data_IF_813782819677
#
_entry.id   IF_813782819677
#
_cell.length_a   1.000
_cell.length_b   1.000
_cell.length_c   1.000
_cell.angle_alpha   90.00
_cell.angle_beta   90.00
_cell.angle_gamma   90.00
#
_symmetry.space_group_name_H-M   'P 1'
#
loop_
_entity.id
_entity.type
_entity.pdbx_description
1 polymer ?
#
# COMPACT_ATOMS: atom_id res chain seq x y z
N UNK A 1 -33.15 4.20 -13.14
CA UNK A 1 -32.65 4.94 -14.01
C UNK A 1 -31.46 3.73 -14.04
N UNK A 2 -31.32 2.63 -15.35
CA UNK A 2 -30.03 1.42 -15.07
C UNK A 2 -29.06 2.59 -15.68
N UNK A 3 -27.72 2.76 -14.67
CA UNK A 3 -26.42 3.13 -14.77
C UNK A 3 -26.28 1.61 -15.20
N UNK A 4 -25.96 1.55 -16.54
CA UNK A 4 -25.43 0.62 -17.01
C UNK A 4 -24.06 0.86 -17.56
N UNK A 5 -22.95 0.52 -16.93
CA UNK A 5 -21.54 0.46 -17.34
C UNK A 5 -20.88 -1.02 -17.37
N UNK A 6 -20.67 -1.38 -18.57
CA UNK A 6 -20.19 -3.13 -18.58
C UNK A 6 -18.73 -2.96 -17.86
N UNK A 7 -18.93 -3.91 -16.07
CA UNK A 7 -17.96 -3.93 -15.94
C UNK A 7 -17.51 -5.50 -16.11
N UNK A 8 -15.74 -5.24 -15.75
CA UNK A 8 -14.95 -6.61 -16.23
C UNK A 8 -15.53 -7.82 -14.88
N UNK A 9 -15.53 -9.27 -15.19
CA UNK A 9 -15.69 -10.17 -14.81
C UNK A 9 -15.36 -9.72 -12.94
N UNK A 10 -13.82 -9.68 -12.64
CA UNK A 10 -13.37 -9.18 -11.65
C UNK A 10 -13.85 -7.23 -10.91
N UNK A 11 -14.09 -7.06 -11.56
CA UNK A 11 -14.81 -5.65 -11.49
C UNK A 11 -16.29 -6.01 -10.68
N UNK A 12 -17.18 -6.53 -11.39
CA UNK A 12 -18.36 -6.94 -10.29
C UNK A 12 -17.97 -8.13 -9.16
N UNK A 13 -16.75 -8.60 -9.50
CA UNK A 13 -16.53 -9.90 -7.98
C UNK A 13 -16.36 -8.69 -7.07
N UNK A 14 -15.97 -7.00 -7.28
CA UNK A 14 -15.42 -6.48 -6.01
C UNK A 14 -16.87 -5.32 -5.88
N UNK A 15 -17.68 -5.38 -6.93
CA UNK A 15 -18.78 -4.15 -6.93
C UNK A 15 -19.91 -5.23 -5.83
N UNK A 16 -20.19 -6.42 -5.83
CA UNK A 16 -21.03 -7.52 -5.55
C UNK A 16 -20.25 -7.41 -3.84
N UNK A 17 -19.67 -7.71 -3.59
CA UNK A 17 -19.07 -8.05 -2.09
C UNK A 17 -19.81 -6.65 -1.27
N UNK A 18 -19.94 -7.60 0.08
CA UNK A 18 -21.27 -6.88 1.10
C UNK A 18 -19.59 -5.99 2.25
N UNK A 19 -18.88 -6.69 1.70
CA UNK A 19 -17.65 -6.02 2.64
C UNK A 19 -17.85 -4.57 2.97
N UNK A 20 -17.99 -3.65 3.89
CA UNK A 20 -17.92 -2.29 4.04
C UNK A 20 -16.31 -1.82 3.64
N UNK A 21 -15.38 -2.25 3.88
CA UNK A 21 -14.05 -2.01 3.38
C UNK A 21 -13.78 -3.28 2.42
N UNK A 22 -13.42 -2.70 1.36
CA UNK A 22 -12.61 -3.52 0.38
C UNK A 22 -11.43 -3.42 -0.09
N UNK A 23 -10.46 -4.01 -0.09
CA UNK A 23 -9.29 -3.91 -0.16
C UNK A 23 -8.48 -5.07 -1.55
N UNK A 24 -8.37 -4.04 -2.53
CA UNK A 24 -7.92 -4.54 -3.95
C UNK A 24 -6.54 -4.49 -4.19
N UNK A 25 -5.97 -5.27 -4.36
CA UNK A 25 -4.18 -4.80 -4.64
C UNK A 25 -4.63 -5.50 -6.23
N UNK A 26 -3.90 -4.87 -7.27
CA UNK A 26 -4.07 -5.17 -8.88
C UNK A 26 -3.24 -4.61 -9.57
N UNK A 27 -3.03 -5.35 -10.16
CA UNK A 27 -1.74 -4.46 -11.41
C UNK A 27 -1.96 -3.68 -12.47
N UNK A 28 -0.88 -3.38 -13.05
CA UNK A 28 -1.15 -2.02 -14.02
C UNK A 28 -2.15 -2.06 -15.09
N UNK A 29 -3.57 -0.75 -15.66
CA UNK A 29 -4.15 -1.18 -16.42
C UNK A 29 -4.93 -2.54 -16.54
N UNK A 30 -5.42 -2.98 -15.13
CA UNK A 30 -6.70 -3.76 -14.94
C UNK A 30 -7.90 -2.98 -14.81
N UNK A 31 -7.57 -2.17 -14.49
CA UNK A 31 -9.15 -1.18 -15.24
C UNK A 31 -9.73 -0.38 -13.49
N UNK A 32 -8.55 -0.31 -12.51
CA UNK A 32 -8.98 0.14 -11.40
C UNK A 32 -9.51 1.14 -11.34
N UNK A 33 -9.30 2.33 -11.52
CA UNK A 33 -9.57 3.27 -11.65
C UNK A 33 -11.10 4.03 -12.58
N UNK A 34 -10.77 2.95 -13.28
CA UNK A 34 -12.69 2.50 -14.24
C UNK A 34 -13.88 2.06 -13.12
N UNK A 35 -13.41 1.25 -12.08
CA UNK A 35 -14.34 0.27 -11.06
C UNK A 35 -14.38 1.70 -9.57
N UNK A 36 -13.37 2.08 -9.80
CA UNK A 36 -13.35 3.42 -8.67
C UNK A 36 -14.78 4.34 -9.28
N UNK A 37 -14.21 4.88 -10.46
CA UNK A 37 -15.00 5.88 -10.94
C UNK A 37 -16.95 5.83 -10.81
N UNK A 38 -17.33 4.44 -11.60
CA UNK A 38 -18.19 3.63 -11.37
C UNK A 38 -19.08 3.54 -10.01
N UNK A 39 -18.31 2.93 -8.83
CA UNK A 39 -18.60 3.05 -7.53
C UNK A 39 -18.55 4.47 -7.18
N UNK A 40 -18.10 5.64 -7.13
CA UNK A 40 -17.77 6.86 -7.09
C UNK A 40 -19.48 7.28 -7.46
N UNK A 41 -19.86 7.08 -8.31
CA UNK A 41 -21.25 7.81 -9.31
C UNK A 41 -22.41 6.93 -8.56
N UNK A 42 -22.16 5.84 -8.15
CA UNK A 42 -23.67 4.52 -7.70
C UNK A 42 -23.46 4.63 -6.54
N UNK A 43 -22.26 5.10 -5.63
CA UNK A 43 -22.62 5.46 -4.25
C UNK A 43 -23.36 6.61 -3.98
N UNK A 44 -22.58 7.61 -4.59
CA UNK A 44 -23.40 8.85 -5.00
C UNK A 44 -24.84 9.04 -5.21
N UNK A 45 -25.02 8.57 -6.21
CA UNK A 45 -26.55 8.22 -6.31
C UNK A 45 -27.47 7.53 -5.50
N UNK A 46 -26.71 6.94 -4.50
CA UNK A 46 -27.52 5.95 -3.44
C UNK A 46 -27.37 6.71 -2.14
N UNK A 47 -26.48 7.70 -1.99
CA UNK A 47 -26.33 8.88 -0.40
C UNK A 47 -27.33 9.48 -1.07
N UNK A 48 -28.09 9.33 0.58
CA UNK A 48 -28.93 10.98 1.13
C UNK A 48 -28.66 11.96 1.85
N UNK A 49 -27.08 11.35 2.80
CA UNK A 49 -26.27 12.49 4.04
C UNK A 49 -25.08 11.43 3.62
N UNK A 50 -24.01 13.14 3.76
CA UNK A 50 -22.56 12.85 3.33
C UNK A 50 -22.02 13.16 2.10
N UNK A 51 -21.02 13.14 1.96
CA UNK A 51 -19.92 12.80 1.07
C UNK A 51 -19.16 12.18 0.28
N UNK A 52 -18.98 12.36 -0.81
CA UNK A 52 -18.63 11.09 -1.74
C UNK A 52 -17.03 11.18 -2.16
N UNK A 53 -16.03 10.92 -1.67
CA UNK A 53 -14.31 11.06 -1.91
C UNK A 53 -13.41 10.33 -2.67
N UNK A 54 -13.26 10.56 -3.80
CA UNK A 54 -11.77 10.23 -4.07
C UNK A 54 -10.59 10.60 -4.05
N UNK A 55 -9.42 9.84 -3.24
CA UNK A 55 -8.06 10.56 -2.74
C UNK A 55 -7.41 9.97 -3.33
N UNK A 56 -6.64 10.39 -3.73
CA UNK A 56 -4.99 9.99 -4.58
C UNK A 56 -3.85 10.65 -3.44
N UNK A 57 -2.75 10.50 -3.93
CA UNK A 57 -1.55 10.95 -3.05
C UNK A 57 -1.31 11.98 -2.89
N UNK A 58 -1.66 12.80 -4.45
CA UNK A 58 -1.84 13.98 -4.68
C UNK A 58 -3.14 14.88 -5.26
N UNK A 59 -3.38 15.97 -4.95
CA UNK A 59 -4.49 16.57 -5.92
C UNK A 59 -4.36 16.38 -7.19
N UNK A 60 -3.65 16.38 -7.90
CA UNK A 60 -2.65 16.52 -9.21
C UNK A 60 -3.23 15.06 -9.79
N UNK A 61 -2.55 14.27 -9.31
CA UNK A 61 -2.80 12.74 -9.68
C UNK A 61 -4.32 12.82 -9.81
N UNK A 62 -5.37 12.98 -8.16
CA UNK A 62 -6.35 12.83 -8.59
C UNK A 62 -7.51 13.16 -9.41
N UNK A 63 -6.87 14.79 -9.69
CA UNK A 63 -7.52 15.13 -11.05
C UNK A 63 -6.92 14.13 -12.25
N UNK A 64 -6.04 14.08 -12.75
CA UNK A 64 -4.99 12.95 -14.18
C UNK A 64 -6.27 11.88 -14.23
N UNK A 65 -6.28 11.31 -13.16
CA UNK A 65 -6.59 9.96 -13.40
C UNK A 65 -8.35 9.92 -13.11
N UNK A 66 -9.26 10.63 -11.99
CA UNK A 66 -10.32 10.36 -12.22
C UNK A 66 -11.06 11.25 -12.93
N UNK A 67 -10.84 12.81 -13.02
CA UNK A 67 -11.78 13.59 -13.74
C UNK A 67 -12.26 13.39 -14.73
N UNK A 68 -11.20 13.17 -15.66
CA UNK A 68 -12.40 12.76 -17.08
C UNK A 68 -13.07 11.33 -17.15
N UNK A 69 -12.71 10.23 -16.52
CA UNK A 69 -13.56 9.03 -16.17
C UNK A 69 -14.44 9.42 -15.63
N UNK A 70 -14.80 10.02 -14.67
CA UNK A 70 -16.20 10.60 -14.13
C UNK A 70 -16.57 11.55 -14.87
N UNK A 71 -16.17 12.79 -15.54
CA UNK A 71 -17.25 12.87 -16.78
C UNK A 71 -17.61 12.32 -17.87
N UNK A 72 -16.69 10.95 -18.27
CA UNK A 72 -17.15 10.30 -19.67
C UNK A 72 -18.03 9.19 -18.91
N UNK A 73 -18.27 8.58 -17.41
CA UNK A 73 -18.66 7.42 -17.13
C UNK A 73 -20.36 8.56 -16.77
N UNK A 74 -20.24 9.25 -15.99
CA UNK A 74 -21.13 10.14 -15.15
C UNK A 74 -21.98 11.36 -16.27
N UNK A 75 -22.08 10.88 -17.59
CA UNK A 75 -22.84 12.36 -18.24
C UNK A 75 -23.90 12.38 -18.17
N UNK A 76 -24.87 11.20 -17.70
CA UNK A 76 -26.37 11.24 -17.48
C UNK A 76 -26.84 11.26 -16.40
N UNK A 77 -26.14 11.68 -15.19
CA UNK A 77 -25.81 11.73 -13.61
C UNK A 77 -25.25 12.47 -13.15
N UNK A 78 -24.41 13.17 -14.08
CA UNK A 78 -24.18 15.27 -13.35
C UNK A 78 -24.48 16.12 -13.65
N UNK A 79 -24.87 17.09 -12.55
CA UNK A 79 -25.63 17.66 -12.88
C UNK A 79 -24.43 19.37 -13.02
N UNK A 80 -23.91 19.32 -12.58
CA UNK A 80 -22.51 20.19 -12.48
C UNK A 80 -21.27 19.72 -12.06
N UNK A 81 -20.25 20.69 -12.99
CA UNK A 81 -18.59 20.12 -12.39
C UNK A 81 -17.72 21.22 -12.06
N UNK A 82 -16.98 21.36 -11.22
CA UNK A 82 -16.32 22.44 -11.03
C UNK A 82 -14.49 21.94 -11.34
N UNK A 83 -13.95 22.44 -11.75
CA UNK A 83 -12.31 21.80 -12.29
C UNK A 83 -11.64 22.30 -10.96
N UNK A 84 -11.91 23.64 -11.14
CA UNK A 84 -10.80 24.42 -10.18
C UNK A 84 -11.14 24.31 -8.88
N UNK A 85 -12.21 23.54 -7.82
CA UNK A 85 -12.48 23.20 -7.03
C UNK A 85 -12.80 21.32 -6.30
N UNK A 86 -12.06 20.93 -7.85
CA UNK A 86 -12.45 19.40 -7.68
C UNK A 86 -13.38 18.65 -7.28
N UNK A 87 -15.06 19.64 -7.81
CA UNK A 87 -16.19 19.17 -7.19
C UNK A 87 -17.07 18.62 -8.72
N UNK A 88 -17.94 17.48 -7.96
CA UNK A 88 -18.68 17.05 -9.22
C UNK A 88 -19.96 17.02 -8.27
N UNK A 89 -20.78 17.76 -8.65
CA UNK A 89 -22.52 17.05 -8.06
C UNK A 89 -23.39 16.93 -9.06
N UNK A 90 -23.87 15.61 -9.06
CA UNK A 90 -25.06 14.40 -9.24
C UNK A 90 -26.16 15.50 -9.23
N UNK A 91 -27.18 14.47 -9.89
CA UNK A 91 -28.63 15.03 -10.19
C UNK A 91 -29.45 14.99 -8.74
N UNK A 92 -29.14 14.00 -7.51
CA UNK A 92 -29.32 14.14 -6.61
C UNK A 92 -29.08 15.10 -5.24
N UNK A 93 -28.06 15.75 -5.85
CA UNK A 93 -27.73 16.53 -5.33
C UNK A 93 -26.20 16.40 -4.49
N UNK A 94 -25.94 15.02 -4.15
CA UNK A 94 -24.56 14.54 -3.71
C UNK A 94 -23.29 15.08 -4.22
N UNK A 95 -22.47 14.64 -3.43
CA UNK A 95 -21.18 15.97 -3.91
C UNK A 95 -19.98 14.76 -4.20
N UNK A 96 -19.12 14.44 -5.10
CA UNK A 96 -18.27 14.02 -5.26
C UNK A 96 -17.13 15.25 -5.08
N UNK A 97 -15.96 15.15 -4.23
CA UNK A 97 -15.11 15.63 -4.64
C UNK A 97 -13.54 14.85 -4.36
N UNK A 98 -12.65 15.71 -6.00
CA UNK A 98 -11.27 14.86 -5.77
C UNK A 98 -10.32 15.31 -4.73
N UNK A 99 -9.51 14.77 -3.82
CA UNK A 99 -8.58 15.20 -2.75
C UNK A 99 -7.35 14.56 -2.92
N UNK A 100 -6.35 15.26 -2.58
CA UNK A 100 -4.91 14.57 -2.23
C UNK A 100 -4.76 14.21 -0.75
N UNK A 101 -4.05 13.34 -0.49
CA UNK A 101 -3.19 13.01 0.67
C UNK A 101 -2.70 13.46 1.13
N UNK A 102 -1.63 14.33 0.09
CA UNK A 102 -0.83 15.56 0.67
C UNK A 102 -1.20 16.74 1.77
N UNK A 103 -2.30 17.07 1.38
CA UNK A 103 -2.90 17.61 2.54
C UNK A 103 -3.54 17.64 3.14
N UNK A 104 -3.91 16.34 4.51
CA UNK A 104 -4.46 15.95 5.22
C UNK A 104 -5.76 16.87 5.67
N UNK A 105 -5.49 18.12 6.20
CA UNK A 105 -6.56 18.62 6.59
C UNK A 105 -7.51 19.17 5.70
N UNK A 106 -7.20 18.91 4.53
CA UNK A 106 -8.80 19.46 3.47
C UNK A 106 -9.73 18.15 3.67
N UNK A 107 -9.20 17.18 4.16
CA UNK A 107 -10.01 15.94 4.24
C UNK A 107 -10.76 15.97 6.10
N UNK A 108 -9.88 16.54 6.66
CA UNK A 108 -11.06 16.79 7.91
C UNK A 108 -12.26 17.46 8.06
N UNK A 109 -13.01 17.24 8.69
CA UNK A 109 -14.61 17.87 8.96
C UNK A 109 -15.42 17.55 7.83
N UNK A 110 -15.23 16.55 7.03
CA UNK A 110 -16.48 15.98 6.20
C UNK A 110 -16.86 14.62 6.79
N UNK A 111 -18.07 14.52 6.19
CA UNK A 111 -18.82 13.50 6.95
C UNK A 111 -19.29 12.57 5.39
N UNK A 112 -18.52 11.76 5.63
CA UNK A 112 -17.90 11.10 4.42
C UNK A 112 -19.12 10.04 4.49
N UNK A 113 -19.76 9.45 3.21
CA UNK A 113 -20.64 8.22 3.31
C UNK A 113 -19.78 7.28 2.31
N UNK A 114 -19.00 7.47 0.93
CA UNK A 114 -18.21 6.54 0.27
C UNK A 114 -16.49 7.06 0.40
N UNK A 115 -15.55 6.69 0.30
CA UNK A 115 -14.51 6.99 -0.24
C UNK A 115 -13.52 5.98 -1.32
N UNK A 116 -13.19 6.26 -2.08
CA UNK A 116 -12.37 5.40 -3.20
C UNK A 116 -10.65 6.12 -2.88
N UNK A 117 -9.48 5.02 -2.19
CA UNK A 117 -8.78 5.46 -2.63
C UNK A 117 -7.62 4.80 -3.20
N UNK A 118 -7.37 5.68 -4.51
CA UNK A 118 -6.29 5.04 -5.05
C UNK A 118 -4.58 5.18 -5.06
N UNK A 119 -3.69 4.41 -5.27
CA UNK A 119 -2.36 4.11 -5.41
C UNK A 119 -2.14 4.48 -3.88
N UNK A 120 -2.82 3.36 -2.90
CA UNK A 120 -2.96 3.58 -0.88
C UNK A 120 -1.28 3.13 -0.96
N UNK A 121 -0.81 2.27 -1.71
CA UNK A 121 1.13 2.05 -1.12
C UNK A 121 1.41 3.04 -0.58
N UNK A 122 1.16 4.27 -2.36
CA UNK A 122 1.77 5.52 -1.57
C UNK A 122 1.60 6.29 -0.89
N UNK A 123 0.93 6.64 -0.52
CA UNK A 123 0.15 7.59 0.94
C UNK A 123 0.69 7.54 2.08
N UNK A 124 0.69 7.98 3.02
CA UNK A 124 0.69 7.86 4.51
C UNK A 124 -0.35 7.16 5.22
N UNK A 125 0.41 6.01 5.98
CA UNK A 125 -0.91 5.14 6.62
C UNK A 125 -1.40 6.39 7.54
N UNK A 126 -1.28 7.09 8.09
CA UNK A 126 -2.03 8.03 9.13
C UNK A 126 -2.85 8.94 8.53
N UNK A 127 -2.81 8.90 7.10
CA UNK A 127 -4.20 10.04 6.50
C UNK A 127 -5.30 8.46 6.85
N UNK A 128 -5.33 7.26 6.42
CA UNK A 128 -6.38 6.58 6.89
C UNK A 128 -6.86 6.58 8.24
N UNK A 129 -5.88 6.27 8.76
CA UNK A 129 -6.08 6.18 10.30
C UNK A 129 -6.76 7.06 11.34
N UNK A 130 -6.04 8.63 11.04
CA UNK A 130 -6.14 9.84 11.75
C UNK A 130 -7.22 10.85 11.34
N UNK A 131 -7.59 10.64 9.79
CA UNK A 131 -8.33 11.43 8.94
C UNK A 131 -9.62 10.85 8.01
N UNK A 132 -9.44 9.48 7.34
CA UNK A 132 -10.88 9.14 6.08
C UNK A 132 -11.46 8.13 7.47
N UNK A 133 -11.01 7.11 8.48
CA UNK A 133 -11.36 6.50 8.55
C UNK A 133 -12.54 6.88 10.47
N UNK A 134 -11.88 7.84 11.10
CA UNK A 134 -12.84 8.80 11.57
C UNK A 134 -14.27 9.60 10.78
N UNK A 135 -13.49 10.41 9.67
CA UNK A 135 -14.72 10.83 8.86
C UNK A 135 -15.82 9.78 8.32
N UNK A 136 -15.68 8.15 8.58
CA UNK A 136 -16.74 7.36 8.16
C UNK A 136 -18.27 7.06 9.07
N UNK A 137 -17.21 7.39 10.37
CA UNK A 137 -17.67 6.85 11.86
C UNK A 137 -19.55 7.69 11.75
N UNK A 138 -19.13 8.79 11.71
CA UNK A 138 -20.67 9.27 11.66
C UNK A 138 -22.11 8.68 10.68
N UNK A 139 -21.60 7.91 9.68
CA UNK A 139 -22.55 7.50 8.77
C UNK A 139 -22.39 5.74 9.14
N UNK A 140 -21.96 5.13 10.03
CA UNK A 140 -21.41 3.86 10.48
C UNK A 140 -22.69 3.33 10.71
N UNK A 141 -23.24 1.77 10.24
CA UNK A 141 -22.68 1.16 9.30
C UNK A 141 -22.43 1.31 7.89
N UNK A 142 -23.35 2.03 7.55
CA UNK A 142 -24.21 2.47 6.29
C UNK A 142 -22.38 3.21 5.36
N UNK A 143 -21.45 3.69 5.84
CA UNK A 143 -20.47 4.07 5.13
C UNK A 143 -19.34 3.29 4.44
N UNK A 144 -18.74 3.21 3.67
CA UNK A 144 -17.47 2.02 3.32
C UNK A 144 -16.74 2.64 2.69
N UNK A 145 -15.51 2.00 2.44
CA UNK A 145 -14.08 2.14 1.61
C UNK A 145 -13.94 1.19 0.44
N UNK A 146 -13.29 1.91 -0.66
CA UNK A 146 -12.51 0.79 -1.56
C UNK A 146 -11.16 1.42 -1.27
N UNK A 147 -10.14 0.46 -1.10
CA UNK A 147 -8.49 0.41 -1.30
C UNK A 147 -8.51 0.04 -2.65
N UNK A 148 -7.39 1.04 -3.36
CA UNK A 148 -7.09 0.29 -4.77
C UNK A 148 -5.96 0.22 -4.70
N UNK A 149 -4.75 0.02 -5.74
CA UNK A 149 -3.69 0.34 -5.65
C UNK A 149 -2.59 -1.02 -6.38
N UNK A 150 -1.50 -0.55 -6.54
CA UNK A 150 -0.26 -1.77 -7.15
C UNK A 150 0.42 -1.73 -6.04
N UNK A 151 0.99 -2.91 -5.49
CA UNK A 151 1.86 -3.37 -4.55
C UNK A 151 3.04 -2.54 -4.28
N UNK A 152 3.22 -1.91 -3.41
CA UNK A 152 4.66 -1.56 -3.12
C UNK A 152 5.67 -2.25 -2.46
N UNK A 153 6.16 -3.55 -2.23
CA UNK A 153 6.87 -4.34 -1.39
C UNK A 153 5.54 -4.44 0.20
N UNK A 154 6.38 -4.79 1.15
CA UNK A 154 5.37 -5.15 2.23
C UNK A 154 5.49 -3.54 3.37
N UNK A 155 4.43 -2.92 2.66
CA UNK A 155 4.27 -1.23 3.29
C UNK A 155 2.51 -1.79 4.01
N UNK A 156 2.30 -0.51 4.88
CA UNK A 156 1.13 -0.58 5.38
C UNK A 156 0.12 -0.53 4.82
N UNK A 157 0.51 -1.06 3.00
CA UNK A 157 -1.28 -1.78 2.00
C UNK A 157 -1.01 -3.35 2.00
N UNK A 158 -0.17 -3.71 2.53
CA UNK A 158 0.22 -5.39 2.62
C UNK A 158 -0.78 -5.40 4.15
N UNK A 159 -0.07 -4.74 4.87
CA UNK A 159 -0.65 -4.88 6.33
C UNK A 159 -2.26 -4.83 6.29
N UNK A 160 -2.54 -3.79 5.84
CA UNK A 160 -4.36 -3.68 5.31
C UNK A 160 -4.63 -4.69 4.82
N UNK A 161 -4.28 -5.58 3.68
CA UNK A 161 -4.74 -6.42 2.91
C UNK A 161 -4.58 -7.60 3.50
N UNK A 162 -3.56 -7.89 5.02
CA UNK A 162 -3.55 -9.15 5.40
C UNK A 162 -4.47 -9.24 7.10
N UNK A 163 -4.74 -8.05 6.91
CA UNK A 163 -6.08 -7.81 7.51
C UNK A 163 -7.58 -8.35 7.52
N UNK A 164 -7.91 -7.38 6.15
CA UNK A 164 -8.66 -7.85 5.13
C UNK A 164 -9.29 -9.34 4.62
N UNK A 165 -7.97 -10.55 4.63
CA UNK A 165 -8.31 -11.67 4.61
C UNK A 165 -8.86 -12.47 5.34
N UNK A 166 -9.11 -11.77 7.26
CA UNK A 166 -9.45 -12.42 8.21
C UNK A 166 -10.67 -11.11 9.01
N UNK A 167 -10.65 -10.56 8.58
CA UNK A 167 -11.70 -9.25 9.45
C UNK A 167 -12.68 -9.52 8.70
N UNK A 168 -14.09 -9.30 9.57
CA UNK A 168 -15.45 -9.59 9.41
C UNK A 168 -16.20 -8.33 8.41
N UNK A 169 -15.58 -7.20 8.63
CA UNK A 169 -15.92 -6.10 7.51
C UNK A 169 -15.20 -5.55 6.82
N UNK A 170 -14.00 -6.54 6.32
CA UNK A 170 -13.36 -6.21 5.07
C UNK A 170 -13.32 -7.40 4.58
N UNK A 171 -13.09 -7.06 3.16
CA UNK A 171 -12.82 -8.12 1.49
C UNK A 171 -11.16 -7.88 1.06
N UNK A 172 -10.94 -8.96 0.64
CA UNK A 172 -8.93 -8.37 -0.14
C UNK A 172 -9.37 -9.55 -0.86
N UNK A 173 -8.88 -8.47 -2.00
CA UNK A 173 -9.27 -9.18 -3.71
C UNK A 173 -7.73 -8.37 -4.08
N UNK A 174 -7.07 -9.67 -4.96
CA UNK A 174 -5.71 -9.71 -5.93
C UNK A 174 -6.15 -10.18 -7.40
N UNK A 175 -5.64 -9.08 -7.77
CA UNK A 175 -6.25 -9.13 -9.47
C UNK A 175 -4.64 -8.61 -10.18
N UNK A 176 -4.52 -9.65 -11.36
CA UNK A 176 -3.17 -9.31 -12.33
C UNK A 176 -3.65 -8.72 -13.63
N UNK A 177 -2.35 -8.50 -14.25
CA UNK A 177 -3.24 -7.56 -15.64
C UNK A 177 -3.48 -8.37 -16.63
N UNK A 178 -4.04 -9.82 -16.56
CA UNK A 178 -4.08 -10.92 -17.28
C UNK A 178 -5.46 -10.97 -17.01
N UNK A 179 -6.23 -10.38 -16.02
CA UNK A 179 -7.60 -10.35 -15.14
C UNK A 179 -8.49 -9.34 -16.59
N UNK A 180 -7.94 -8.42 -17.16
CA UNK A 180 -8.48 -7.28 -17.92
C UNK A 180 -8.16 -7.86 -18.72
N UNK A 181 -9.64 -8.85 -19.50
CA UNK A 181 -9.83 -9.11 -20.62
C UNK A 181 -9.88 -8.44 -22.04
N UNK A 182 -9.82 -7.01 -21.87
CA UNK A 182 -9.40 -6.16 -23.06
C UNK A 182 -7.87 -6.09 -23.63
N UNK A 183 -7.30 -6.11 -22.51
CA UNK A 183 -6.01 -5.79 -22.83
C UNK A 183 -5.54 -7.24 -23.54
N UNK A 184 -4.32 -7.03 -24.49
CA UNK A 184 -3.39 -7.75 -25.24
C UNK A 184 -3.00 -8.58 -24.69
N UNK A 185 -3.16 -10.02 -24.08
CA UNK A 185 -2.19 -10.58 -23.39
C UNK A 185 -0.54 -10.67 -24.14
N UNK A 186 -0.45 -10.67 -25.41
CA UNK A 186 0.52 -10.47 -26.14
C UNK A 186 1.65 -9.53 -25.48
N UNK A 187 0.82 -8.29 -25.37
CA UNK A 187 1.78 -6.48 -24.48
C UNK A 187 2.12 -7.33 -23.85
N UNK A 188 1.29 -7.46 -22.41
CA UNK A 188 1.76 -7.87 -20.97
C UNK A 188 2.86 -9.16 -21.12
N UNK A 189 2.57 -10.10 -22.26
CA UNK A 189 3.85 -11.00 -22.69
C UNK A 189 5.39 -10.34 -22.99
N UNK A 190 4.94 -9.22 -24.08
CA UNK A 190 6.21 -8.25 -24.25
C UNK A 190 6.78 -7.73 -23.09
N UNK A 191 5.99 -7.25 -23.01
CA UNK A 191 6.52 -6.17 -21.27
C UNK A 191 7.14 -7.13 -20.27
N UNK A 192 7.21 -8.24 -20.29
CA UNK A 192 7.73 -9.41 -19.14
C UNK A 192 8.79 -9.59 -19.59
N UNK A 193 9.04 -9.88 -21.00
CA UNK A 193 10.41 -10.07 -21.54
C UNK A 193 11.60 -8.88 -21.50
N UNK A 194 10.62 -7.37 -21.19
CA UNK A 194 11.40 -6.39 -21.75
C UNK A 194 11.95 -5.97 -20.00
N UNK A 195 11.52 -6.22 -18.96
CA UNK A 195 10.92 -5.91 -17.67
C UNK A 195 12.30 -6.80 -16.96
N UNK A 196 12.59 -6.40 -15.85
CA UNK A 196 12.76 -7.16 -14.63
C UNK A 196 11.65 -8.34 -13.98
N UNK A 197 12.65 -9.68 -13.81
CA UNK A 197 11.34 -10.58 -13.09
C UNK A 197 10.60 -9.91 -11.90
N UNK A 198 11.44 -8.95 -11.15
CA UNK A 198 10.77 -8.49 -10.13
C UNK A 198 9.57 -6.88 -10.20
N UNK A 199 9.85 -6.71 -10.72
CA UNK A 199 9.46 -5.46 -11.74
C UNK A 199 8.28 -5.97 -12.46
N UNK A 200 8.29 -7.21 -13.45
CA UNK A 200 7.13 -7.22 -13.60
C UNK A 200 5.66 -8.23 -12.39
N UNK A 201 6.49 -9.13 -12.29
CA UNK A 201 5.56 -9.20 -10.62
C UNK A 201 4.97 -8.25 -9.79
N UNK A 202 5.98 -7.19 -9.55
CA UNK A 202 5.28 -5.71 -8.68
C UNK A 202 4.22 -5.47 -9.45
N UNK A 203 4.76 -4.90 -10.78
CA UNK A 203 3.63 -3.84 -11.77
C UNK A 203 2.33 -4.50 -12.45
N UNK A 204 2.57 -5.99 -13.21
CA UNK A 204 1.93 -6.69 -13.63
C UNK A 204 0.64 -7.47 -12.66
N UNK A 205 1.68 -8.51 -11.93
CA UNK A 205 1.48 -9.57 -11.32
C UNK A 205 0.41 -9.27 -9.90
N UNK A 206 0.54 -7.93 -9.30
CA UNK A 206 0.11 -6.79 -8.08
C UNK A 206 0.74 -7.97 -7.16
N UNK A 207 2.08 -8.36 -7.11
CA UNK A 207 2.35 -9.11 -6.24
C UNK A 207 3.32 -8.20 -4.95
N UNK A 208 2.90 -8.26 -3.56
CA UNK A 208 3.71 -8.12 -2.37
C UNK A 208 5.03 -7.90 -1.88
N UNK A 209 5.92 -8.91 -3.29
CA UNK A 209 7.40 -9.03 -2.71
C UNK A 209 8.11 -7.66 -2.62
N UNK A 210 9.03 -8.17 -1.33
CA UNK A 210 9.85 -6.40 -1.29
C UNK A 210 11.05 -6.56 -2.04
N UNK A 211 11.97 -5.94 -2.37
CA UNK A 211 12.68 -5.70 -3.42
C UNK A 211 14.24 -6.24 -2.52
N UNK A 212 14.81 -7.11 -2.84
CA UNK A 212 15.35 -8.09 -2.48
C UNK A 212 14.94 -9.33 -1.83
N UNK A 213 14.31 -9.71 -2.11
CA UNK A 213 13.61 -10.89 -1.70
C UNK A 213 13.89 -12.44 -2.32
N UNK A 214 14.18 -11.83 -3.88
CA UNK A 214 14.78 -12.97 -4.52
C UNK A 214 16.31 -13.82 -4.42
N UNK A 215 16.61 -12.97 -3.23
CA UNK A 215 17.62 -13.82 -2.62
C UNK A 215 17.64 -14.45 -1.72
N UNK A 216 16.74 -14.49 -0.73
CA UNK A 216 15.78 -15.08 0.23
C UNK A 216 14.63 -15.14 -0.14
N UNK A 217 14.10 -16.86 -0.33
CA UNK A 217 12.43 -16.60 -0.54
C UNK A 217 11.99 -17.65 1.02
N UNK A 218 10.95 -16.69 1.10
CA UNK A 218 10.39 -17.35 2.48
C UNK A 218 10.27 -18.94 2.78
N UNK A 219 10.10 -19.81 1.43
CA UNK A 219 10.18 -21.02 1.56
C UNK A 219 11.69 -21.60 2.06
N UNK A 220 12.82 -20.87 1.87
CA UNK A 220 13.84 -21.11 2.99
C UNK A 220 14.13 -20.73 4.41
N UNK A 221 12.74 -20.28 4.84
CA UNK A 221 12.97 -19.74 6.16
C UNK A 221 12.68 -20.67 7.09
N UNK A 222 13.07 -21.87 7.54
CA UNK A 222 12.82 -22.91 8.60
C UNK A 222 12.70 -22.34 10.03
N UNK A 223 11.34 -22.63 10.88
CA UNK A 223 11.43 -21.74 12.43
C UNK A 223 12.17 -23.38 13.17
N UNK A 224 12.87 -23.73 13.99
CA UNK A 224 13.09 -23.92 15.15
C UNK A 224 13.56 -23.96 16.21
N UNK A 225 12.45 -24.87 17.66
CA UNK A 225 12.77 -24.45 18.71
C UNK A 225 14.23 -24.81 19.70
N UNK A 226 15.05 -25.42 18.51
CA UNK A 226 15.90 -25.36 19.32
C UNK A 226 17.53 -25.01 18.70
N UNK A 227 18.38 -24.12 19.21
CA UNK A 227 19.24 -24.31 18.55
C UNK A 227 20.44 -24.91 18.37
N UNK A 228 21.41 -25.50 17.13
CA UNK A 228 22.12 -25.93 17.24
C UNK A 228 23.11 -26.40 18.06
N UNK A 229 23.99 -27.62 18.64
CA UNK A 229 24.27 -27.79 19.61
C UNK A 229 25.52 -27.38 19.31
N UNK A 230 26.27 -27.71 18.18
CA UNK A 230 27.86 -27.33 17.67
C UNK A 230 27.20 -26.23 16.51
N UNK A 231 28.83 -25.58 16.65
CA UNK A 231 29.09 -24.52 15.27
C UNK A 231 29.86 -23.06 15.81
N UNK A 232 29.86 -22.32 15.02
CA UNK A 232 30.23 -21.20 16.13
C UNK A 232 29.20 -19.75 15.52
N UNK A 233 29.48 -18.38 16.20
CA UNK A 233 28.71 -17.26 15.50
C UNK A 233 29.85 -16.43 14.99
N UNK A 234 29.24 -15.88 14.05
CA UNK A 234 29.12 -14.83 13.11
C UNK A 234 28.23 -13.31 13.41
N UNK A 235 28.63 -12.14 13.19
CA UNK A 235 28.05 -11.18 13.60
C UNK A 235 28.28 -10.30 12.45
N UNK A 236 27.04 -9.97 11.77
CA UNK A 236 26.97 -9.04 10.27
C UNK A 236 26.55 -8.10 10.72
N UNK A 237 27.03 -6.70 10.59
CA UNK A 237 26.32 -5.50 10.88
C UNK A 237 25.84 -4.52 9.93
N UNK A 238 24.92 -4.17 9.02
CA UNK A 238 24.50 -3.19 8.45
C UNK A 238 24.43 -1.29 8.99
N UNK A 239 25.10 -0.67 8.80
CA UNK A 239 25.16 0.55 9.50
C UNK A 239 24.25 1.48 8.76
N UNK A 240 23.18 2.39 9.79
CA UNK A 240 21.98 3.41 9.05
C UNK A 240 23.35 4.28 8.43
N UNK A 241 22.88 5.09 7.94
CA UNK A 241 23.82 6.36 7.68
C UNK A 241 23.66 7.26 8.61
N UNK A 242 24.54 7.78 9.34
CA UNK A 242 24.28 8.43 10.14
C UNK A 242 24.74 10.05 9.50
N UNK A 243 23.44 10.47 9.73
CA UNK A 243 23.50 12.22 9.81
C UNK A 243 24.01 12.76 11.04
N UNK A 244 25.27 13.70 9.91
CA UNK A 244 26.27 14.57 10.80
C UNK A 244 24.96 15.43 11.43
N UNK A 245 25.05 15.23 12.77
CA UNK A 245 25.19 15.90 13.82
C UNK A 245 25.29 17.44 13.95
N UNK A 246 25.60 18.18 12.73
CA UNK A 246 26.60 19.83 12.93
C UNK A 246 25.56 20.44 11.81
N UNK A 247 24.78 20.20 10.70
CA UNK A 247 24.16 21.02 9.90
C UNK A 247 22.87 21.33 9.97
N UNK A 248 22.41 22.09 10.79
CA UNK A 248 21.03 22.85 10.79
C UNK A 248 20.43 23.41 9.06
N UNK A 249 20.00 22.99 8.04
CA UNK A 249 19.44 23.66 6.87
C UNK A 249 18.66 22.43 6.21
N UNK A 250 17.41 22.81 6.91
CA UNK A 250 15.97 22.26 5.75
C UNK A 250 16.22 21.80 4.54
N UNK A 251 17.04 20.28 4.84
CA UNK A 251 16.79 19.33 3.76
C UNK A 251 15.45 18.03 3.97
N UNK A 252 14.68 17.93 3.34
CA UNK A 252 13.32 16.78 3.71
C UNK A 252 14.44 15.52 4.28
N UNK A 253 13.14 15.20 5.84
CA UNK A 253 14.24 13.82 6.46
C UNK A 253 13.99 12.83 4.85
N UNK A 254 15.09 12.64 4.30
CA UNK A 254 14.91 11.24 3.92
C UNK A 254 14.64 9.82 4.94
N UNK A 255 13.71 8.91 4.67
CA UNK A 255 13.88 7.94 5.20
C UNK A 255 15.00 7.63 5.71
N UNK A 256 15.89 7.52 7.29
CA UNK A 256 17.31 6.84 7.42
C UNK A 256 16.43 5.59 7.82
N UNK A 257 17.47 4.73 7.24
CA UNK A 257 17.75 3.40 7.33
C UNK A 257 17.73 3.00 8.80
N UNK A 258 17.56 1.61 9.45
CA UNK A 258 18.03 1.42 11.02
C UNK A 258 19.48 0.21 10.44
N UNK A 259 20.16 0.76 11.51
CA UNK A 259 21.66 -0.13 11.38
C UNK A 259 20.60 -1.35 12.21
N UNK A 260 21.12 -2.33 11.58
CA UNK A 260 21.40 -3.79 11.81
C UNK A 260 22.01 -4.31 12.10
N UNK A 261 22.03 -5.52 13.42
CA UNK A 261 23.11 -6.51 13.76
C UNK A 261 22.57 -7.41 13.79
N UNK A 262 22.86 -8.52 12.66
CA UNK A 262 22.28 -9.93 12.94
C UNK A 262 23.78 -11.24 13.51
N UNK A 263 23.04 -11.68 14.73
CA UNK A 263 23.68 -12.54 15.06
C UNK A 263 23.40 -14.13 14.39
N UNK A 264 24.22 -14.93 13.57
CA UNK A 264 23.99 -15.94 13.18
C UNK A 264 25.14 -17.26 13.56
N UNK A 265 24.93 -18.30 13.84
CA UNK A 265 25.51 -19.32 14.11
C UNK A 265 25.29 -20.60 12.87
N UNK A 266 26.96 -20.73 12.04
CA UNK A 266 26.55 -21.44 11.44
C UNK A 266 27.19 -22.98 12.13
N UNK A 267 26.76 -23.91 11.39
CA UNK A 267 26.90 -25.13 11.67
C UNK A 267 26.74 -26.00 10.37
N UNK A 268 27.20 -27.37 10.55
CA UNK A 268 27.09 -28.50 9.53
C UNK A 268 25.41 -28.51 9.08
N UNK A 269 24.78 -28.29 9.66
CA UNK A 269 23.54 -28.44 9.92
C UNK A 269 22.46 -27.20 9.08
N UNK A 270 23.38 -26.22 9.15
CA UNK A 270 22.89 -25.29 8.24
C UNK A 270 22.96 -23.36 9.41
N UNK A 271 22.89 -22.55 8.71
CA UNK A 271 22.93 -21.24 9.21
C UNK A 271 21.58 -21.06 10.16
N UNK A 272 21.91 -20.73 11.69
CA UNK A 272 20.98 -20.23 12.28
C UNK A 272 21.33 -18.92 12.64
N UNK A 273 19.85 -18.02 12.11
CA UNK A 273 19.69 -17.00 12.81
C UNK A 273 19.30 -16.63 14.35
N UNK A 274 20.41 -16.56 15.16
CA UNK A 274 20.02 -16.69 16.65
C UNK A 274 19.46 -15.12 17.15
N UNK A 275 19.90 -14.13 16.47
CA UNK A 275 19.05 -12.54 17.25
C UNK A 275 19.46 -11.76 16.15
N UNK A 276 18.18 -11.03 15.84
CA UNK A 276 18.31 -9.77 15.07
C UNK A 276 18.44 -8.10 16.27
N UNK A 277 19.88 -7.91 16.11
CA UNK A 277 19.05 -6.14 16.84
C UNK A 277 18.88 -4.83 15.50
N UNK A 278 17.82 -4.61 15.96
CA UNK A 278 17.71 -3.45 14.37
C UNK A 278 17.03 -1.95 15.11
N UNK A 279 17.55 -1.15 15.12
CA UNK A 279 17.22 0.29 15.73
C UNK A 279 17.80 1.30 14.96
N UNK A 280 17.52 2.81 15.56
CA UNK A 280 18.21 4.17 15.11
C UNK A 280 18.87 4.15 16.79
N UNK A 281 20.53 4.80 16.19
CA UNK A 281 21.13 4.59 17.48
C UNK A 281 21.90 5.68 16.80
N UNK A 282 22.72 6.51 17.71
CA UNK A 282 24.20 7.32 17.59
C UNK A 282 25.30 6.43 17.18
N UNK A 283 26.19 7.10 16.66
CA UNK A 283 27.64 5.93 16.71
C UNK A 283 27.97 5.28 18.22
N UNK A 284 28.26 6.02 19.10
CA UNK A 284 28.03 5.43 20.30
C UNK A 284 26.92 4.21 20.94
N UNK A 285 26.12 4.58 20.80
CA UNK A 285 25.24 3.55 21.33
C UNK A 285 25.32 2.26 20.43
N UNK A 286 25.75 2.47 18.90
CA UNK A 286 26.05 1.55 17.68
C UNK A 286 27.12 0.67 18.25
N UNK A 287 28.10 1.67 18.44
CA UNK A 287 29.46 0.46 18.89
C UNK A 287 29.22 0.13 20.53
N UNK A 288 28.51 -0.10 21.21
CA UNK A 288 28.25 0.07 22.59
C UNK A 288 26.94 -1.72 22.46
N UNK A 289 26.77 -1.51 21.86
CA UNK A 289 25.68 -2.62 20.96
C UNK A 289 26.37 -4.05 20.20
N UNK A 290 27.55 -3.00 19.58
CA UNK A 290 28.31 -4.49 18.61
C UNK A 290 29.16 -4.90 19.98
N UNK A 291 29.72 -3.89 20.93
CA UNK A 291 30.44 -4.50 21.55
C UNK A 291 29.70 -6.00 22.66
N UNK A 292 28.78 -4.97 22.92
CA UNK A 292 27.65 -5.90 23.57
C UNK A 292 27.48 -7.75 23.23
N UNK A 293 26.97 -7.31 21.78
CA UNK A 293 26.79 -8.52 21.03
C UNK A 293 28.36 -9.55 20.98
N UNK A 294 29.17 -8.92 21.13
CA UNK A 294 30.69 -9.49 20.32
C UNK A 294 31.13 -10.41 22.28
N UNK A 295 30.88 -9.39 23.34
CA UNK A 295 30.93 -10.26 24.22
C UNK A 295 30.16 -11.43 24.58
N UNK A 296 28.71 -11.04 24.53
CA UNK A 296 27.88 -12.03 24.73
C UNK A 296 27.88 -13.26 23.88
N UNK A 297 28.03 -13.39 22.56
CA UNK A 297 27.94 -14.77 21.32
C UNK A 297 29.76 -15.12 20.82
N UNK A 298 30.69 -14.13 21.64
CA UNK A 298 32.11 -14.74 21.48
C UNK A 298 32.43 -14.75 19.88
N UNK A 299 32.25 -14.16 18.72
CA UNK A 299 31.80 -14.71 17.45
C UNK A 299 33.06 -14.97 16.80
N UNK A 300 33.45 -16.12 16.01
CA UNK A 300 35.10 -15.97 15.32
C UNK A 300 35.24 -14.39 14.72
N UNK A 301 33.90 -13.99 13.88
CA UNK A 301 34.10 -12.93 12.77
C UNK A 301 33.30 -12.03 12.95
N UNK A 302 33.56 -10.87 13.00
CA UNK A 302 32.39 -9.37 12.96
C UNK A 302 32.65 -8.82 11.37
N UNK A 303 31.80 -8.69 10.67
CA UNK A 303 31.90 -7.96 9.48
C UNK A 303 30.55 -6.44 9.56
N UNK A 304 31.14 -5.37 8.83
CA UNK A 304 30.51 -4.28 8.76
C UNK A 304 30.64 -3.53 7.61
N UNK A 305 29.59 -3.70 7.30
CA UNK A 305 28.76 -3.03 6.27
C UNK A 305 28.70 -1.12 5.94
#
# INVERSE_FOLDING_TARGET
>A
MDFDVDLLPWQQEVWNSKARFRVVAAGRRTGKSRLAAYMLLVKGLQTTDGEIFYVAPTQGQARDIMWNTLMELGQAVISSAHINNMQIKLINGTQISLKGSDRPETLRGAKIAFVAIDEYADMREAVWELVLRPALTDLAPNSSALFIGTPTGRNHFYDLYKKAMTAEDHEAFHFTSYDNTILSKTEIDAAKKEMSSFGFRQEYMASFEARGSEMFKEDWVTYEEKEPSAGDYYISIDLAGFADVGQSHKKKKKHLDNTAIAIVKVSEEGWWVKDIIAGRWDLNETAMKIFQAVRDYEPISVGIE
#
